data_IF_553920386648
#
_entry.id   IF_553920386648
#
_cell.length_a   1.000
_cell.length_b   1.000
_cell.length_c   1.000
_cell.angle_alpha   90.00
_cell.angle_beta   90.00
_cell.angle_gamma   90.00
#
_symmetry.space_group_name_H-M   'P 1'
#
loop_
_entity.id
_entity.type
_entity.pdbx_description
1 polymer ?
#
# COMPACT_ATOMS: atom_id res chain seq x y z
N UNK A 1 -88.99 -0.07 -31.39
CA UNK A 1 -89.77 0.88 -30.23
C UNK A 1 -87.70 1.13 -29.83
N UNK A 2 -87.54 2.38 -29.48
CA UNK A 2 -86.30 2.82 -29.33
C UNK A 2 -85.79 2.56 -28.35
N UNK A 3 -84.18 2.22 -28.34
CA UNK A 3 -83.14 2.65 -27.26
C UNK A 3 -81.90 2.85 -27.62
N UNK A 4 -81.61 4.19 -27.11
CA UNK A 4 -80.66 5.02 -27.59
C UNK A 4 -79.44 4.94 -27.02
N UNK A 5 -78.32 4.92 -27.82
CA UNK A 5 -76.91 4.71 -27.73
C UNK A 5 -76.33 6.26 -27.04
N UNK A 6 -75.77 5.63 -25.40
CA UNK A 6 -74.94 6.59 -24.61
C UNK A 6 -73.93 6.48 -24.70
N UNK A 7 -73.21 7.90 -24.81
CA UNK A 7 -71.69 7.76 -25.11
C UNK A 7 -70.47 6.77 -23.88
N UNK A 8 -69.64 6.49 -24.76
CA UNK A 8 -68.59 5.57 -24.15
C UNK A 8 -67.89 6.64 -22.91
N UNK A 9 -67.79 6.35 -21.62
CA UNK A 9 -67.26 7.32 -20.90
C UNK A 9 -65.92 6.91 -21.23
N UNK A 10 -64.82 7.88 -21.24
CA UNK A 10 -63.41 7.96 -21.51
C UNK A 10 -63.21 7.62 -19.79
N UNK A 11 -62.20 6.31 -19.80
CA UNK A 11 -61.55 6.43 -18.46
C UNK A 11 -60.52 7.15 -18.70
N UNK A 12 -60.48 8.17 -17.43
CA UNK A 12 -58.71 8.76 -17.17
C UNK A 12 -57.93 7.73 -17.51
N UNK A 13 -57.04 7.93 -18.39
CA UNK A 13 -55.54 7.52 -18.01
C UNK A 13 -54.85 7.95 -17.44
N UNK A 14 -54.90 6.97 -16.64
CA UNK A 14 -53.35 6.97 -15.18
C UNK A 14 -52.44 7.01 -16.04
N UNK A 15 -51.71 8.24 -16.14
CA UNK A 15 -50.32 8.75 -16.16
C UNK A 15 -49.54 8.06 -15.28
N UNK A 16 -49.36 6.61 -15.52
CA UNK A 16 -48.51 6.00 -14.18
C UNK A 16 -47.01 7.18 -13.86
N UNK A 17 -46.93 8.04 -13.03
CA UNK A 17 -46.16 8.62 -12.51
C UNK A 17 -44.92 7.88 -12.38
N UNK A 18 -44.44 8.02 -13.68
CA UNK A 18 -42.90 6.99 -14.02
C UNK A 18 -41.91 7.81 -12.81
N UNK A 19 -41.80 6.57 -11.62
CA UNK A 19 -41.21 6.55 -10.97
C UNK A 19 -39.78 6.49 -11.43
N UNK A 20 -39.17 8.34 -11.70
CA UNK A 20 -37.64 8.18 -12.24
C UNK A 20 -36.68 8.00 -10.57
N UNK A 21 -37.04 6.64 -10.80
CA UNK A 21 -35.81 5.78 -9.73
C UNK A 21 -34.64 6.35 -9.79
N UNK A 22 -34.13 7.14 -8.75
CA UNK A 22 -33.05 7.79 -8.30
C UNK A 22 -31.92 6.48 -8.59
N UNK A 23 -31.26 6.15 -10.12
CA UNK A 23 -30.53 4.98 -10.32
C UNK A 23 -29.24 5.58 -9.10
N UNK A 24 -29.58 4.07 -8.48
CA UNK A 24 -28.47 4.16 -7.49
C UNK A 24 -26.84 4.10 -8.14
N UNK A 25 -26.13 4.81 -7.76
CA UNK A 25 -24.40 4.75 -8.37
C UNK A 25 -24.06 3.55 -7.91
N UNK A 26 -23.54 2.70 -9.37
CA UNK A 26 -22.88 1.45 -9.14
C UNK A 26 -21.65 1.67 -8.07
N UNK A 27 -21.65 0.54 -7.21
CA UNK A 27 -20.67 0.58 -6.74
C UNK A 27 -19.42 0.75 -7.32
N UNK A 28 -19.29 0.50 -8.82
CA UNK A 28 -17.97 0.44 -10.02
C UNK A 28 -17.93 1.87 -10.11
N UNK A 29 -19.21 2.44 -10.37
CA UNK A 29 -19.40 3.81 -10.62
C UNK A 29 -18.70 5.00 -9.13
N UNK A 30 -19.02 4.49 -7.93
CA UNK A 30 -18.55 4.91 -6.78
C UNK A 30 -16.92 4.98 -6.75
N UNK A 31 -16.36 3.66 -6.61
CA UNK A 31 -15.31 3.69 -6.60
C UNK A 31 -14.58 4.52 -8.07
N UNK A 32 -14.61 4.50 -9.63
CA UNK A 32 -14.48 5.50 -10.80
C UNK A 32 -14.78 6.99 -9.99
N UNK A 33 -15.65 7.77 -9.74
CA UNK A 33 -15.73 8.80 -8.53
C UNK A 33 -14.29 8.84 -7.94
N UNK A 34 -14.16 8.16 -6.64
CA UNK A 34 -13.18 8.33 -5.41
C UNK A 34 -11.88 8.32 -6.83
N UNK A 35 -11.43 7.36 -7.58
CA UNK A 35 -10.34 7.68 -8.14
C UNK A 35 -10.35 8.84 -8.88
N UNK A 36 -11.05 9.28 -10.21
CA UNK A 36 -11.15 10.35 -10.81
C UNK A 36 -11.04 11.66 -10.01
N UNK A 37 -11.77 11.58 -8.65
CA UNK A 37 -11.37 12.76 -7.21
C UNK A 37 -9.87 13.02 -6.91
N UNK A 38 -9.46 11.62 -6.92
CA UNK A 38 -7.99 11.84 -6.01
C UNK A 38 -6.90 12.23 -7.64
N UNK A 39 -7.39 11.87 -8.75
CA UNK A 39 -6.26 11.97 -10.10
C UNK A 39 -6.09 13.38 -10.52
N UNK A 40 -7.78 14.54 -10.12
CA UNK A 40 -8.22 15.74 -10.27
C UNK A 40 -7.98 16.94 -8.86
N UNK A 41 -6.89 16.02 -8.06
CA UNK A 41 -6.91 17.15 -7.02
C UNK A 41 -8.26 17.98 -6.55
N UNK A 42 -9.23 17.68 -6.32
CA UNK A 42 -10.65 17.73 -5.86
C UNK A 42 -10.64 18.35 -4.67
N UNK A 43 -11.00 19.47 -4.50
CA UNK A 43 -10.92 19.90 -3.00
C UNK A 43 -12.17 19.84 -2.14
N UNK A 44 -12.75 18.72 -2.83
CA UNK A 44 -14.37 18.07 -1.77
C UNK A 44 -13.70 17.50 -0.68
N UNK A 45 -14.02 17.07 0.17
CA UNK A 45 -13.48 16.16 1.88
C UNK A 45 -13.72 14.50 1.21
N UNK A 46 -12.63 14.07 1.11
CA UNK A 46 -12.24 12.66 0.70
C UNK A 46 -12.53 12.13 1.79
N UNK A 47 -13.79 11.20 1.77
CA UNK A 47 -14.51 10.73 3.13
C UNK A 47 -15.65 11.26 4.01
N UNK A 48 -16.56 11.16 2.36
CA UNK A 48 -18.32 10.87 2.80
C UNK A 48 -18.46 9.33 3.52
N UNK A 49 -19.39 9.06 5.08
CA UNK A 49 -19.41 7.92 5.16
C UNK A 49 -19.95 6.88 4.34
N UNK A 50 -20.10 7.51 3.04
CA UNK A 50 -20.53 7.01 2.12
C UNK A 50 -19.62 6.24 1.16
N UNK A 51 -18.36 6.98 0.96
CA UNK A 51 -17.23 6.75 0.12
C UNK A 51 -16.08 5.44 1.37
N UNK A 52 -16.33 5.13 2.95
CA UNK A 52 -15.87 3.97 3.13
C UNK A 52 -16.36 3.11 3.30
N UNK A 53 -17.76 2.81 2.92
CA UNK A 53 -18.89 1.69 2.42
C UNK A 53 -17.94 0.73 1.42
N UNK A 54 -17.61 1.74 -0.11
CA UNK A 54 -17.25 1.01 -1.19
C UNK A 54 -16.10 0.96 -1.34
N UNK A 55 -14.87 1.40 -0.95
CA UNK A 55 -13.28 1.57 -0.70
C UNK A 55 -12.79 1.07 0.06
N UNK A 56 -12.57 0.32 0.95
CA UNK A 56 -11.93 0.28 2.49
C UNK A 56 -11.10 -0.91 2.37
N UNK A 57 -10.17 -0.75 3.08
CA UNK A 57 -9.37 -2.21 3.10
C UNK A 57 -9.81 -2.76 4.49
N UNK A 58 -10.63 -3.53 4.06
CA UNK A 58 -11.18 -3.59 5.33
C UNK A 58 -10.18 -4.76 6.65
N UNK A 59 -8.88 -4.86 6.20
CA UNK A 59 -8.23 -5.94 7.06
C UNK A 59 -6.89 -5.26 6.91
N UNK A 60 -6.03 -4.76 7.98
CA UNK A 60 -5.28 -3.69 7.53
C UNK A 60 -3.85 -4.78 8.71
N UNK A 61 -3.92 -5.82 9.82
CA UNK A 61 -3.26 -5.75 10.42
C UNK A 61 -3.32 -6.83 11.15
N UNK A 62 -2.51 -7.86 12.02
CA UNK A 62 -2.70 -8.95 12.57
C UNK A 62 -2.58 -8.43 13.73
N UNK A 63 -2.38 -7.55 14.36
CA UNK A 63 -2.07 -7.12 15.73
C UNK A 63 -0.80 -7.43 15.98
N UNK A 64 0.42 -7.94 15.38
CA UNK A 64 1.75 -8.12 15.67
C UNK A 64 2.55 -7.48 16.40
N UNK A 65 1.99 -6.22 15.29
CA UNK A 65 3.05 -4.73 15.68
C UNK A 65 1.89 -3.98 16.29
N UNK A 66 2.24 -2.96 17.25
CA UNK A 66 1.65 -1.84 17.65
C UNK A 66 2.18 -0.79 16.69
N UNK A 67 1.50 0.35 16.11
CA UNK A 67 1.50 1.06 15.00
C UNK A 67 1.22 2.34 16.00
N UNK A 68 1.85 3.52 16.13
CA UNK A 68 1.65 4.67 16.85
C UNK A 68 2.49 5.78 16.16
N UNK A 69 1.46 6.97 15.71
CA UNK A 69 2.21 8.09 15.20
C UNK A 69 3.40 8.61 15.57
N UNK A 70 4.37 9.36 14.91
CA UNK A 70 5.52 10.33 15.50
C UNK A 70 4.80 11.46 15.90
N UNK A 71 4.50 12.23 16.82
CA UNK A 71 3.74 13.45 17.04
C UNK A 71 4.75 15.26 16.49
N UNK A 72 6.03 14.10 17.02
CA UNK A 72 7.03 14.88 17.41
C UNK A 72 8.16 14.91 16.05
N UNK A 73 7.95 14.09 15.25
CA UNK A 73 9.05 14.48 14.06
C UNK A 73 8.71 15.66 12.49
N UNK A 74 9.57 16.00 12.35
CA UNK A 74 9.53 17.40 11.08
C UNK A 74 8.46 16.48 10.16
N UNK A 75 7.38 17.71 9.98
CA UNK A 75 6.32 17.46 9.03
C UNK A 75 6.83 18.01 7.81
N UNK A 76 7.06 17.48 6.55
CA UNK A 76 7.46 17.87 5.25
C UNK A 76 6.00 18.27 4.54
N UNK A 77 4.89 17.88 5.24
CA UNK A 77 3.75 17.95 4.37
C UNK A 77 3.36 17.08 4.04
N UNK A 78 4.28 16.23 2.86
CA UNK A 78 4.25 15.29 2.31
C UNK A 78 4.66 13.67 2.72
N UNK A 79 4.73 13.87 4.02
CA UNK A 79 4.77 12.40 4.57
C UNK A 79 4.64 11.97 6.78
N UNK A 80 4.53 11.54 7.44
CA UNK A 80 4.54 11.23 8.53
C UNK A 80 5.54 10.08 9.02
N UNK A 81 5.40 9.91 10.25
CA UNK A 81 6.41 8.45 11.21
C UNK A 81 5.22 8.06 12.16
N UNK A 82 5.97 6.85 11.62
CA UNK A 82 5.42 6.21 12.75
C UNK A 82 5.85 5.04 13.49
N UNK A 83 5.81 4.71 15.36
CA UNK A 83 6.71 3.52 15.28
C UNK A 83 6.03 2.23 15.04
N UNK A 84 6.79 1.25 14.87
CA UNK A 84 6.33 0.08 14.89
C UNK A 84 6.85 -0.70 16.22
N UNK A 85 6.11 -1.03 17.08
CA UNK A 85 6.50 -1.91 18.47
C UNK A 85 5.92 -2.74 18.54
N UNK A 86 6.92 -3.74 19.45
CA UNK A 86 6.20 -5.30 20.20
C UNK A 86 7.29 -5.38 21.05
N UNK A 87 6.68 -6.56 22.17
CA UNK A 87 7.45 -6.72 23.33
C UNK A 87 7.22 -8.44 22.89
N UNK A 88 8.87 -9.06 23.36
CA UNK A 88 8.71 -10.07 23.00
C UNK A 88 9.59 -10.50 24.41
N UNK A 89 9.93 -11.61 25.40
CA UNK A 89 10.25 -12.14 25.98
C UNK A 89 11.03 -11.08 27.08
N UNK A 90 9.99 -10.01 27.48
CA UNK A 90 10.23 -9.11 28.15
C UNK A 90 11.38 -7.92 27.96
N UNK A 91 11.44 -8.05 26.41
CA UNK A 91 12.37 -7.16 25.43
C UNK A 91 11.66 -6.05 24.54
N UNK A 92 11.90 -5.00 24.71
CA UNK A 92 11.06 -4.02 23.52
C UNK A 92 11.81 -4.04 22.02
N UNK A 93 11.13 -4.22 21.18
CA UNK A 93 11.62 -3.60 19.72
C UNK A 93 10.85 -2.75 19.31
N UNK A 94 11.36 -1.50 18.67
CA UNK A 94 10.76 -0.36 17.89
C UNK A 94 11.73 -0.33 16.81
N UNK A 95 11.00 0.50 15.80
CA UNK A 95 11.41 1.31 14.56
C UNK A 95 10.53 1.85 14.03
N UNK A 96 11.25 3.01 13.56
CA UNK A 96 10.59 4.54 12.88
C UNK A 96 10.96 4.65 11.63
N UNK A 97 9.03 3.92 11.18
CA UNK A 97 9.09 4.07 9.55
C UNK A 97 8.22 5.46 9.20
N UNK A 98 8.96 5.61 8.24
CA UNK A 98 8.15 6.46 7.08
C UNK A 98 7.17 6.47 6.31
N UNK A 99 6.16 6.85 6.24
CA UNK A 99 4.71 6.94 5.31
C UNK A 99 4.92 8.21 4.76
N UNK A 100 4.72 7.83 3.17
CA UNK A 100 4.31 9.09 2.30
C UNK A 100 3.08 9.23 1.94
N UNK A 101 2.61 10.49 2.38
CA UNK A 101 0.88 11.17 2.52
C UNK A 101 0.53 11.61 1.22
N UNK A 102 1.67 11.78 0.07
CA UNK A 102 1.71 12.64 -1.41
C UNK A 102 0.52 11.81 -2.12
N UNK A 103 -0.54 12.70 -2.95
CA UNK A 103 -1.37 11.99 -4.13
C UNK A 103 -0.33 11.57 -5.35
N UNK A 104 -0.31 10.83 -5.61
CA UNK A 104 -0.28 9.95 -6.96
C UNK A 104 -0.55 10.51 -7.58
N UNK A 105 -0.04 10.96 -8.59
CA UNK A 105 -0.20 11.29 -9.89
C UNK A 105 -0.70 10.40 -10.95
N UNK A 106 -1.49 10.40 -11.82
CA UNK A 106 -2.01 9.41 -12.73
C UNK A 106 -0.74 8.85 -13.33
N UNK A 107 0.73 9.32 -14.04
CA UNK A 107 1.83 8.73 -14.53
C UNK A 107 2.47 7.63 -13.44
N UNK A 108 2.52 8.22 -12.10
CA UNK A 108 3.08 7.15 -11.54
C UNK A 108 2.13 5.87 -10.61
N UNK A 109 0.36 6.21 -11.01
CA UNK A 109 -0.49 4.78 -10.89
C UNK A 109 -0.13 4.05 -12.39
N UNK A 110 -0.29 4.35 -13.42
CA UNK A 110 -0.14 3.42 -14.80
C UNK A 110 1.17 2.74 -15.28
N UNK A 111 2.68 3.19 -13.99
CA UNK A 111 3.80 2.73 -14.88
C UNK A 111 4.23 1.41 -14.42
N UNK A 112 3.80 1.08 -12.78
CA UNK A 112 4.27 0.74 -11.72
C UNK A 112 3.51 -0.43 -10.47
N UNK A 113 3.76 -1.44 -10.44
CA UNK A 113 2.95 -1.79 -9.15
C UNK A 113 3.32 -1.32 -7.97
N UNK A 114 2.02 -0.57 -7.21
CA UNK A 114 1.70 0.62 -6.57
C UNK A 114 1.77 -0.46 -4.92
N UNK A 115 1.56 -1.62 -5.14
CA UNK A 115 1.24 -2.56 -3.79
C UNK A 115 2.28 -2.38 -2.76
N UNK A 116 1.87 -1.94 -1.80
CA UNK A 116 3.30 -1.50 -0.75
C UNK A 116 3.39 -0.14 -0.29
N UNK A 117 3.02 0.65 -1.80
CA UNK A 117 3.57 2.49 -1.66
C UNK A 117 2.73 2.81 -0.85
N UNK A 118 1.37 2.35 0.00
CA UNK A 118 0.41 2.93 0.76
C UNK A 118 0.69 3.12 2.51
N UNK A 119 0.87 1.53 2.47
CA UNK A 119 0.92 1.14 3.80
C UNK A 119 1.83 -0.34 3.49
N UNK A 120 2.14 -0.39 5.47
CA UNK A 120 2.62 -2.29 5.19
C UNK A 120 1.29 -2.71 5.33
N UNK A 121 1.50 -4.13 4.50
CA UNK A 121 1.00 -5.20 4.44
C UNK A 121 0.76 -6.05 5.47
N UNK A 122 -0.04 -6.55 5.93
CA UNK A 122 -0.10 -7.76 6.80
C UNK A 122 0.55 -8.75 6.72
N UNK A 123 1.27 -9.07 5.89
CA UNK A 123 2.00 -9.85 5.28
C UNK A 123 3.76 -9.42 5.44
N UNK A 124 4.11 -8.37 5.14
CA UNK A 124 5.00 -7.80 6.04
C UNK A 124 5.41 -7.41 7.24
N UNK A 125 3.73 -7.40 8.02
CA UNK A 125 4.05 -7.76 9.52
C UNK A 125 4.48 -9.15 10.18
N UNK A 126 3.79 -9.68 9.51
CA UNK A 126 3.85 -11.40 10.26
C UNK A 126 5.44 -11.65 9.74
N UNK A 127 5.88 -11.10 8.81
CA UNK A 127 7.43 -11.26 8.52
C UNK A 127 8.24 -11.37 9.58
N UNK A 128 8.03 -9.75 9.53
CA UNK A 128 8.93 -8.51 10.82
C UNK A 128 8.59 -9.45 11.99
N UNK A 129 7.10 -10.08 12.37
CA UNK A 129 7.57 -10.54 13.73
C UNK A 129 8.08 -11.39 13.92
N UNK A 130 7.77 -12.54 12.69
CA UNK A 130 8.58 -13.97 12.75
C UNK A 130 9.69 -14.07 12.63
N UNK A 131 10.56 -12.41 12.13
CA UNK A 131 12.03 -12.69 12.54
C UNK A 131 12.36 -12.18 13.81
N UNK A 132 11.78 -11.35 14.44
CA UNK A 132 12.18 -10.70 15.68
C UNK A 132 11.67 -12.67 16.51
N UNK A 133 10.81 -13.38 16.70
CA UNK A 133 11.14 -14.59 17.18
C UNK A 133 11.87 -15.59 16.94
N UNK A 134 12.09 -15.78 15.60
CA UNK A 134 13.06 -16.33 14.97
C UNK A 134 14.98 -15.67 14.56
N UNK A 135 14.92 -14.91 15.49
CA UNK A 135 16.41 -13.83 14.89
C UNK A 135 17.63 -14.77 14.78
N UNK A 136 17.31 -16.03 14.73
CA UNK A 136 18.75 -16.86 14.28
C UNK A 136 18.79 -17.12 12.80
N UNK A 137 17.84 -16.77 12.25
CA UNK A 137 17.74 -17.26 11.07
C UNK A 137 18.70 -15.82 10.15
N UNK A 138 18.73 -15.19 10.98
CA UNK A 138 19.70 -13.80 9.91
C UNK A 138 21.05 -13.67 10.70
N UNK A 139 21.11 -14.26 12.35
CA UNK A 139 22.70 -14.38 12.76
C UNK A 139 23.50 -14.47 11.80
N UNK A 140 24.49 -13.28 11.75
CA UNK A 140 25.47 -13.34 11.33
C UNK A 140 25.59 -13.56 9.56
N UNK A 141 24.57 -13.49 8.69
CA UNK A 141 24.22 -13.61 7.94
C UNK A 141 24.23 -12.33 6.30
N UNK A 142 24.49 -12.65 5.02
CA UNK A 142 24.07 -11.50 5.01
C UNK A 142 22.44 -11.46 3.99
N UNK A 143 21.89 -10.50 4.21
CA UNK A 143 20.09 -11.08 4.54
C UNK A 143 19.74 -9.52 2.94
N UNK A 144 18.78 -10.29 2.40
CA UNK A 144 18.25 -9.58 1.03
C UNK A 144 17.05 -9.29 1.58
N UNK A 145 16.23 -8.08 1.13
CA UNK A 145 14.85 -8.41 1.09
C UNK A 145 14.34 -7.70 -0.09
N UNK A 146 13.82 -8.62 -1.11
CA UNK A 146 12.81 -8.42 -2.27
C UNK A 146 11.55 -7.40 -2.12
N UNK A 147 11.17 -6.61 -2.86
CA UNK A 147 9.92 -6.10 -2.99
C UNK A 147 9.39 -5.51 -1.29
N UNK A 148 10.34 -4.97 -0.82
CA UNK A 148 9.63 -4.54 0.69
C UNK A 148 8.59 -3.40 0.71
N UNK A 149 8.77 -2.37 -0.16
CA UNK A 149 7.74 -1.38 -0.45
C UNK A 149 8.20 -0.45 0.10
N UNK A 150 7.59 0.76 0.32
CA UNK A 150 8.20 2.06 0.94
C UNK A 150 8.50 1.74 2.49
N UNK A 151 8.55 0.73 3.26
CA UNK A 151 8.57 0.47 4.25
C UNK A 151 10.27 -0.50 4.72
N UNK A 152 10.45 -1.55 4.29
CA UNK A 152 10.65 -2.67 4.24
C UNK A 152 11.22 -3.62 5.71
N UNK A 153 9.73 -2.97 6.31
CA UNK A 153 9.71 -3.63 7.86
C UNK A 153 9.99 -4.34 7.91
N UNK A 154 10.02 -5.82 8.14
CA UNK A 154 10.66 -6.75 7.86
C UNK A 154 12.21 -6.68 7.87
N UNK A 155 12.83 -6.45 6.95
CA UNK A 155 14.06 -6.30 6.64
C UNK A 155 14.95 -5.21 7.97
N UNK A 156 14.22 -4.25 7.67
CA UNK A 156 14.97 -3.05 8.85
C UNK A 156 14.35 -3.15 10.27
N UNK A 157 13.61 -4.05 10.77
CA UNK A 157 13.65 -5.14 12.02
C UNK A 157 14.95 -5.93 12.26
N UNK A 158 15.13 -6.64 11.06
CA UNK A 158 16.14 -7.59 10.69
C UNK A 158 17.44 -7.24 11.11
N UNK A 159 17.39 -5.90 10.32
CA UNK A 159 18.85 -5.06 10.76
C UNK A 159 19.00 -4.87 11.93
N UNK A 160 18.31 -4.31 12.63
CA UNK A 160 18.20 -3.67 14.16
C UNK A 160 18.55 -4.45 15.52
N UNK A 161 17.70 -5.82 14.97
CA UNK A 161 17.62 -6.53 16.16
C UNK A 161 18.19 -8.00 16.12
N UNK A 162 18.36 -8.53 14.67
CA UNK A 162 18.45 -9.78 14.35
C UNK A 162 20.17 -10.53 14.21
N UNK A 163 21.03 -9.64 14.40
CA UNK A 163 22.35 -9.56 14.39
C UNK A 163 23.03 -10.14 12.70
N UNK A 164 22.37 -9.13 11.68
CA UNK A 164 23.45 -9.74 10.23
C UNK A 164 24.29 -9.84 10.23
N UNK A 165 25.18 -9.72 9.19
CA UNK A 165 26.47 -9.65 8.74
C UNK A 165 26.48 -8.29 7.94
N UNK A 166 25.52 -8.37 7.14
CA UNK A 166 24.83 -7.53 6.02
C UNK A 166 23.34 -7.56 5.90
N UNK A 167 22.63 -6.11 5.37
CA UNK A 167 21.32 -6.04 4.98
C UNK A 167 21.16 -5.74 3.49
N UNK A 168 20.68 -5.98 2.61
CA UNK A 168 20.04 -4.70 1.52
C UNK A 168 18.89 -5.32 1.19
N UNK A 169 18.41 -4.20 1.43
CA UNK A 169 16.72 -3.81 1.37
C UNK A 169 15.99 -3.28 0.06
N UNK A 170 15.56 -3.87 -0.78
CA UNK A 170 15.47 -3.48 -2.11
C UNK A 170 14.31 -3.56 -2.64
N UNK A 171 13.57 -2.53 -3.62
CA UNK A 171 12.32 -2.40 -4.34
C UNK A 171 12.65 -2.37 -5.94
N UNK A 172 11.85 -2.65 -6.68
CA UNK A 172 11.46 -2.27 -7.78
C UNK A 172 11.27 -0.50 -8.27
N UNK A 173 10.56 0.40 -7.22
CA UNK A 173 9.94 1.75 -6.94
C UNK A 173 11.07 2.37 -6.64
N UNK A 174 11.57 3.44 -7.61
CA UNK A 174 13.02 4.44 -6.86
C UNK A 174 12.15 5.50 -5.89
N UNK A 175 10.79 5.52 -5.90
CA UNK A 175 10.33 6.07 -4.50
C UNK A 175 10.32 5.67 -3.49
N UNK A 176 10.27 4.08 -3.89
CA UNK A 176 10.07 3.29 -2.70
C UNK A 176 11.63 3.27 -1.82
N UNK A 177 12.82 2.75 -2.80
CA UNK A 177 13.56 2.73 -2.60
C UNK A 177 14.49 4.31 -1.59
N UNK A 178 13.66 5.34 -2.09
CA UNK A 178 14.20 6.59 -1.38
C UNK A 178 13.29 6.93 -0.17
N UNK A 179 12.57 6.23 0.14
CA UNK A 179 12.23 6.27 1.40
C UNK A 179 12.65 5.71 2.33
N UNK A 180 12.69 4.18 1.84
CA UNK A 180 13.80 3.12 2.90
C UNK A 180 14.89 3.48 3.07
N UNK A 181 15.59 4.76 2.29
CA UNK A 181 17.10 5.06 2.73
C UNK A 181 16.87 6.00 4.13
N UNK A 182 15.34 6.88 3.91
CA UNK A 182 15.13 7.87 4.88
C UNK A 182 14.99 6.79 5.97
N UNK A 183 14.28 5.94 6.29
CA UNK A 183 13.72 4.85 7.06
C UNK A 183 15.52 4.14 7.71
N UNK A 184 16.04 4.11 6.95
CA UNK A 184 17.44 3.12 7.48
C UNK A 184 18.59 4.85 8.17
N UNK A 185 18.50 5.48 7.55
CA UNK A 185 19.03 6.74 8.53
C UNK A 185 18.24 7.34 9.32
N UNK A 186 17.42 7.20 9.67
CA UNK A 186 16.56 7.60 11.00
C UNK A 186 16.80 6.68 11.74
N UNK A 187 16.97 5.54 11.55
CA UNK A 187 17.24 3.96 13.13
C UNK A 187 18.72 4.25 13.12
N UNK A 188 19.69 4.69 12.92
CA UNK A 188 20.71 4.76 12.66
C UNK A 188 21.51 3.36 11.93
N UNK A 189 20.85 2.90 10.53
CA UNK A 189 21.37 1.74 10.15
C UNK A 189 22.50 1.60 9.02
N UNK A 190 22.63 2.74 8.74
CA UNK A 190 23.49 3.30 6.93
C UNK A 190 24.59 2.54 7.55
N UNK A 191 25.57 2.17 8.79
CA UNK A 191 26.62 1.45 8.79
C UNK A 191 26.31 -0.15 8.59
N UNK A 192 25.30 -0.71 8.69
CA UNK A 192 24.82 -1.93 8.04
C UNK A 192 23.35 -2.57 7.05
N UNK A 193 22.55 -1.36 6.73
CA UNK A 193 21.93 -1.58 5.30
C UNK A 193 22.10 -0.82 4.53
N UNK A 194 22.05 -1.20 3.14
CA UNK A 194 22.07 -0.80 2.50
C UNK A 194 20.80 -0.74 1.04
N UNK A 195 20.76 -0.19 0.67
CA UNK A 195 19.21 0.15 -0.10
C UNK A 195 19.45 0.28 -1.51
N UNK A 196 18.11 -1.03 -2.31
CA UNK A 196 18.61 -0.87 -3.53
C UNK A 196 17.55 -0.83 -4.77
N UNK A 197 18.17 -0.73 -6.23
CA UNK A 197 16.64 -0.49 -6.71
C UNK A 197 16.47 -2.02 -7.51
N UNK A 198 15.95 -3.09 -7.22
CA UNK A 198 15.66 -4.38 -7.79
C UNK A 198 14.28 -4.27 -8.76
N UNK A 199 14.57 -4.22 -9.84
CA UNK A 199 13.32 -4.50 -10.51
C UNK A 199 13.68 -6.05 -11.79
N UNK A 200 12.78 -7.13 -10.99
CA UNK A 200 12.73 -8.54 -10.92
C UNK A 200 13.25 -8.74 -12.63
N UNK A 201 11.97 -8.49 -13.30
CA UNK A 201 12.34 -8.96 -14.43
C UNK A 201 13.44 -8.57 -15.67
N UNK A 202 13.36 -7.11 -15.20
CA UNK A 202 15.33 -6.87 -15.87
C UNK A 202 16.51 -7.50 -14.61
N UNK A 203 16.34 -8.02 -13.68
CA UNK A 203 17.62 -7.93 -13.17
C UNK A 203 17.37 -9.72 -13.81
N UNK A 204 16.24 -10.38 -13.73
CA UNK A 204 16.53 -12.19 -14.24
C UNK A 204 16.41 -11.80 -15.62
N UNK A 205 16.44 -11.12 -16.75
CA UNK A 205 16.87 -10.96 -17.99
C UNK A 205 18.34 -10.60 -18.01
N UNK A 206 19.29 -9.60 -16.89
CA UNK A 206 20.37 -9.86 -17.24
C UNK A 206 21.46 -10.58 -16.84
N UNK A 207 20.40 -11.65 -15.85
CA UNK A 207 21.40 -12.65 -14.74
C UNK A 207 21.26 -13.94 -15.77
N UNK A 208 20.28 -14.23 -16.45
CA UNK A 208 20.29 -14.91 -17.98
C UNK A 208 21.07 -14.71 -19.03
N UNK A 209 21.16 -13.24 -19.60
CA UNK A 209 22.48 -12.79 -20.40
C UNK A 209 23.59 -13.02 -19.74
N UNK A 210 23.95 -12.76 -18.56
CA UNK A 210 24.92 -13.34 -18.19
C UNK A 210 25.80 -14.87 -18.26
N UNK A 211 24.82 -15.73 -17.78
CA UNK A 211 24.80 -17.21 -17.99
C UNK A 211 25.10 -17.58 -18.79
N UNK A 212 24.43 -16.87 -20.10
CA UNK A 212 25.15 -17.34 -21.84
C UNK A 212 26.17 -17.31 -22.39
N UNK A 213 26.64 -15.37 -21.48
CA UNK A 213 28.12 -14.95 -21.71
C UNK A 213 28.94 -16.11 -21.24
N UNK A 214 28.53 -16.10 -19.89
CA UNK A 214 30.01 -17.07 -19.67
C UNK A 214 30.27 -18.32 -19.99
N UNK A 215 29.14 -19.03 -20.53
CA UNK A 215 28.94 -20.10 -21.40
C UNK A 215 29.75 -20.32 -22.28
N UNK A 216 30.08 -18.94 -22.85
CA UNK A 216 31.09 -18.58 -24.14
C UNK A 216 32.60 -18.63 -24.40
N UNK A 217 32.95 -18.62 -22.68
CA UNK A 217 34.01 -18.22 -22.92
C UNK A 217 35.27 -19.33 -22.36
N UNK A 218 34.34 -20.87 -22.53
CA UNK A 218 35.00 -21.77 -22.41
C UNK A 218 35.23 -22.48 -23.87
#
# INVERSE_FOLDING_TARGET
MSQEILPRREAPSIETNDDRGSKKSTRAQRRWRILARALTGSPEPIGSESDEEVSVRRFTSFGLLECAPLVNAPMDGESSWCEYSVRLDSRSYNVQIRRISKCFTASELIGFNNTGNVCVWPSEECLAYYLLRNRGLCRNRSVLELGGGMSCLAGVLAAKYCNPSSVTLTDGNVTSVENVRCIVARNDMTHLAECGVVQWARAARALRQAAVNGNRVK
#
